data_IF_575078234800
#
_entry.id   IF_575078234800
#
_cell.length_a   1.000
_cell.length_b   1.000
_cell.length_c   1.000
_cell.angle_alpha   90.00
_cell.angle_beta   90.00
_cell.angle_gamma   90.00
#
_symmetry.space_group_name_H-M   'P 1'
#
loop_
_entity.id
_entity.type
_entity.pdbx_description
1 polymer ?
#
# COMPACT_ATOMS: atom_id res chain seq x y z
N UNK A 1 21.71 40.76 -7.66
CA UNK A 1 22.90 41.63 -8.26
C UNK A 1 21.77 42.38 -9.74
N UNK A 2 20.96 41.41 -10.03
CA UNK A 2 20.05 42.26 -11.59
C UNK A 2 18.74 43.41 -10.93
N UNK A 3 18.27 43.34 -9.98
CA UNK A 3 17.49 44.13 -9.54
C UNK A 3 18.19 45.22 -8.92
N UNK A 4 19.74 44.93 -8.26
CA UNK A 4 20.18 45.94 -8.45
C UNK A 4 21.13 47.14 -9.39
N UNK A 5 20.98 46.16 -10.66
CA UNK A 5 21.78 46.36 -11.87
C UNK A 5 20.71 47.70 -12.65
N UNK A 6 19.35 47.03 -12.32
CA UNK A 6 17.85 47.65 -13.04
C UNK A 6 17.71 49.20 -12.67
N UNK A 7 17.84 48.58 -10.84
CA UNK A 7 17.44 50.26 -10.15
C UNK A 7 18.62 51.13 -10.66
N UNK A 8 20.01 50.43 -10.60
CA UNK A 8 21.24 51.52 -11.34
C UNK A 8 20.99 52.15 -12.69
N UNK A 9 20.54 51.51 -13.53
CA UNK A 9 19.80 52.08 -14.66
C UNK A 9 19.07 53.01 -14.95
N UNK A 10 17.56 52.63 -14.08
CA UNK A 10 16.79 53.74 -13.85
C UNK A 10 17.49 54.62 -13.23
N UNK A 11 18.09 55.09 -12.07
CA UNK A 11 18.94 56.14 -11.24
C UNK A 11 19.83 56.52 -12.46
N UNK A 12 20.59 56.01 -13.38
CA UNK A 12 21.06 56.50 -13.97
C UNK A 12 20.73 57.29 -15.35
N UNK A 13 19.21 56.63 -15.64
CA UNK A 13 18.42 57.57 -16.52
C UNK A 13 17.53 58.85 -16.10
N UNK A 14 17.55 58.28 -14.16
CA UNK A 14 16.95 59.92 -14.13
C UNK A 14 17.59 60.70 -13.90
N UNK A 15 18.76 60.36 -13.47
CA UNK A 15 20.29 61.66 -13.46
C UNK A 15 20.43 62.26 -14.88
N UNK A 16 20.40 61.26 -16.21
CA UNK A 16 21.01 61.67 -16.96
C UNK A 16 19.53 63.07 -18.10
N UNK A 17 18.28 62.60 -17.37
CA UNK A 17 16.65 63.75 -17.56
C UNK A 17 17.46 65.28 -16.83
N UNK A 18 18.02 65.13 -15.78
CA UNK A 18 17.55 66.02 -14.91
C UNK A 18 18.77 66.56 -15.38
N UNK A 19 20.00 66.64 -15.45
CA UNK A 19 21.46 66.70 -15.86
C UNK A 19 21.78 67.05 -17.34
N UNK A 20 20.28 66.44 -18.42
CA UNK A 20 20.51 66.87 -19.78
C UNK A 20 20.99 68.05 -20.51
N UNK A 21 20.82 69.10 -19.98
CA UNK A 21 21.19 70.58 -20.66
C UNK A 21 22.50 70.73 -20.07
N UNK A 22 23.28 70.51 -19.15
CA UNK A 22 24.83 70.49 -18.97
C UNK A 22 25.49 69.26 -19.36
N UNK A 23 24.97 68.00 -20.39
CA UNK A 23 25.50 66.91 -20.54
C UNK A 23 25.71 67.34 -22.08
N UNK A 24 24.79 68.27 -22.40
CA UNK A 24 24.44 68.25 -23.86
C UNK A 24 25.14 69.14 -24.43
N UNK A 25 25.77 70.09 -23.75
CA UNK A 25 26.80 71.21 -24.09
C UNK A 25 28.34 70.66 -23.99
N UNK A 26 28.33 69.88 -23.94
CA UNK A 26 30.33 69.18 -23.09
C UNK A 26 30.44 67.77 -24.75
N UNK A 27 28.98 67.50 -24.82
CA UNK A 27 29.51 65.95 -25.62
C UNK A 27 28.40 65.58 -26.33
N UNK A 28 28.27 65.65 -27.62
CA UNK A 28 27.04 65.28 -28.30
C UNK A 28 27.13 63.91 -28.79
N UNK A 29 28.15 63.09 -28.76
CA UNK A 29 28.28 61.74 -28.93
C UNK A 29 27.60 60.99 -27.99
N UNK A 30 27.93 61.43 -26.64
CA UNK A 30 27.51 60.74 -25.75
C UNK A 30 25.59 60.76 -25.52
N UNK A 31 25.02 61.54 -26.03
CA UNK A 31 23.57 61.90 -26.49
C UNK A 31 22.98 60.99 -27.05
N UNK A 32 23.95 60.24 -28.00
CA UNK A 32 23.54 59.62 -29.04
C UNK A 32 23.66 58.33 -28.48
N UNK A 33 25.04 57.68 -28.46
CA UNK A 33 24.48 56.49 -27.62
C UNK A 33 24.17 55.78 -26.25
N UNK A 34 24.13 56.81 -25.43
CA UNK A 34 24.14 56.20 -23.93
C UNK A 34 22.53 56.09 -23.53
N UNK A 35 21.31 56.69 -24.53
CA UNK A 35 20.12 56.25 -24.16
C UNK A 35 19.93 54.92 -24.74
N UNK A 36 19.80 54.51 -26.20
CA UNK A 36 19.78 53.19 -26.47
C UNK A 36 20.31 52.36 -25.52
N UNK A 37 21.75 52.36 -25.22
CA UNK A 37 22.65 51.52 -24.62
C UNK A 37 21.46 51.21 -23.25
N UNK A 38 21.72 52.03 -22.39
CA UNK A 38 20.53 52.13 -21.44
C UNK A 38 19.39 51.52 -21.29
N UNK A 39 18.37 51.66 -22.33
CA UNK A 39 16.89 51.51 -23.11
C UNK A 39 17.08 49.18 -22.78
N UNK A 40 17.91 49.37 -24.54
CA UNK A 40 19.09 48.08 -24.14
C UNK A 40 18.93 47.21 -22.69
N UNK A 41 20.09 47.75 -21.76
CA UNK A 41 20.29 46.95 -20.56
C UNK A 41 19.00 46.82 -19.81
N UNK A 42 18.00 48.11 -19.55
CA UNK A 42 17.17 47.69 -19.02
C UNK A 42 15.61 46.72 -19.44
N UNK A 43 15.11 46.44 -20.68
CA UNK A 43 15.16 45.56 -21.82
C UNK A 43 15.80 44.13 -20.88
N UNK A 44 16.87 43.64 -21.70
CA UNK A 44 17.81 42.89 -20.73
C UNK A 44 17.49 42.46 -19.57
N UNK A 45 17.51 43.17 -18.34
CA UNK A 45 17.21 43.12 -16.64
C UNK A 45 16.06 42.75 -16.76
N UNK A 46 15.00 43.63 -17.64
CA UNK A 46 13.66 42.86 -17.28
C UNK A 46 13.55 41.63 -17.54
N UNK A 47 13.76 41.01 -18.89
CA UNK A 47 14.28 39.45 -19.11
C UNK A 47 14.60 38.57 -18.32
N UNK A 48 15.56 38.95 -18.07
CA UNK A 48 16.57 38.30 -16.68
C UNK A 48 15.69 37.67 -15.41
N UNK A 49 14.78 38.85 -15.54
CA UNK A 49 13.86 38.79 -13.78
C UNK A 49 12.64 37.98 -14.46
N UNK A 50 11.79 38.20 -15.95
CA UNK A 50 10.91 36.95 -16.15
C UNK A 50 11.92 35.87 -16.09
N UNK A 51 12.76 35.30 -16.77
CA UNK A 51 13.44 34.28 -16.95
C UNK A 51 13.80 33.23 -15.64
N UNK A 52 14.08 34.25 -14.96
CA UNK A 52 15.09 34.24 -13.34
C UNK A 52 13.46 33.62 -12.60
N UNK A 53 12.23 34.33 -12.78
CA UNK A 53 10.90 34.03 -12.30
C UNK A 53 10.41 32.57 -12.70
N UNK A 54 10.49 32.39 -14.06
CA UNK A 54 10.20 31.22 -14.43
C UNK A 54 10.95 29.88 -14.36
N UNK A 55 12.08 30.25 -14.14
CA UNK A 55 12.81 29.16 -13.71
C UNK A 55 12.89 28.84 -12.51
N UNK A 56 12.43 29.52 -11.53
CA UNK A 56 11.76 28.83 -9.97
C UNK A 56 10.73 28.70 -9.81
N UNK A 57 9.40 29.28 -10.45
CA UNK A 57 8.80 28.33 -10.42
C UNK A 57 8.77 26.89 -10.87
N UNK A 58 9.51 26.48 -12.38
CA UNK A 58 9.83 25.31 -12.81
C UNK A 58 10.64 24.60 -11.76
N UNK A 59 11.52 25.17 -10.67
CA UNK A 59 12.10 24.31 -9.97
C UNK A 59 11.34 23.79 -8.52
N UNK A 60 10.40 24.69 -8.15
CA UNK A 60 9.37 24.33 -7.34
C UNK A 60 8.59 23.30 -7.83
N UNK A 61 7.42 23.76 -9.16
CA UNK A 61 6.93 22.86 -9.21
C UNK A 61 7.89 21.17 -10.29
N UNK A 62 9.24 21.46 -10.19
CA UNK A 62 9.72 19.81 -10.49
C UNK A 62 9.76 19.03 -9.37
N UNK A 63 10.38 20.21 -7.63
CA UNK A 63 10.43 19.38 -6.54
C UNK A 63 9.45 19.16 -6.09
N UNK A 64 8.31 19.57 -6.33
CA UNK A 64 7.19 19.31 -5.66
C UNK A 64 6.59 17.84 -6.67
N UNK A 65 6.50 17.78 -8.12
CA UNK A 65 6.37 16.82 -8.48
C UNK A 65 7.04 15.40 -8.48
N UNK A 66 8.35 15.45 -7.63
CA UNK A 66 9.49 14.72 -7.17
C UNK A 66 8.85 14.58 -5.95
N UNK A 67 7.92 15.21 -5.25
CA UNK A 67 7.93 14.00 -3.41
C UNK A 67 6.64 14.07 -3.54
N UNK A 68 5.84 14.20 -4.08
CA UNK A 68 4.42 14.03 -4.82
C UNK A 68 4.47 12.53 -5.31
N UNK A 69 5.41 12.31 -6.08
CA UNK A 69 5.65 10.63 -6.76
C UNK A 69 6.24 9.63 -5.60
N UNK A 70 7.17 10.83 -4.66
CA UNK A 70 8.07 9.71 -3.49
C UNK A 70 6.41 9.39 -2.58
N UNK A 71 6.16 10.45 -2.34
CA UNK A 71 4.74 10.31 -1.01
C UNK A 71 3.71 9.06 -2.34
N UNK A 72 3.71 8.91 -3.25
CA UNK A 72 2.74 7.96 -3.83
C UNK A 72 3.47 6.82 -4.18
N UNK A 73 4.33 6.41 -4.26
CA UNK A 73 5.20 5.26 -4.52
C UNK A 73 5.49 4.82 -3.09
N UNK A 74 5.45 5.58 -2.39
CA UNK A 74 5.80 4.68 -0.74
C UNK A 74 4.45 4.26 -0.11
N UNK A 75 2.93 4.87 -0.46
CA UNK A 75 1.87 4.90 -0.18
C UNK A 75 1.73 3.53 -1.05
N UNK A 76 1.96 3.67 -2.24
CA UNK A 76 1.18 2.40 -2.87
C UNK A 76 2.32 0.88 -2.83
N UNK A 77 3.22 1.09 -2.28
CA UNK A 77 4.59 0.15 -2.07
C UNK A 77 3.95 -0.45 -1.04
N UNK A 78 3.56 -0.02 -0.06
CA UNK A 78 2.75 -0.50 1.48
C UNK A 78 1.52 -1.94 0.82
N UNK A 79 2.05 -2.95 1.39
CA UNK A 79 1.61 -4.50 1.70
C UNK A 79 1.81 -4.93 3.09
N UNK A 80 0.66 -5.75 3.08
CA UNK A 80 0.45 -6.73 4.11
C UNK A 80 1.39 -8.24 3.51
N UNK A 81 2.24 -8.42 4.55
CA UNK A 81 3.20 -9.74 4.39
C UNK A 81 2.05 -10.96 5.16
N UNK A 82 1.95 -11.96 3.96
CA UNK A 82 1.74 -12.84 4.67
C UNK A 82 3.15 -14.41 5.63
N UNK A 83 3.29 -14.15 6.29
CA UNK A 83 4.07 -14.53 7.76
C UNK A 83 3.95 -16.61 7.54
N UNK A 84 2.61 -16.79 7.61
CA UNK A 84 2.36 -18.00 8.10
C UNK A 84 1.20 -18.68 7.00
N UNK A 85 0.86 -20.01 6.44
CA UNK A 85 -0.67 -19.88 5.88
C UNK A 85 -0.21 -21.93 6.16
N UNK A 86 -1.36 -21.95 6.23
CA UNK A 86 -2.15 -23.69 6.41
C UNK A 86 -3.43 -23.58 5.56
N UNK A 87 -3.75 -24.87 5.19
CA UNK A 87 -4.83 -25.14 4.16
C UNK A 87 -5.07 -26.65 4.73
N UNK A 88 -6.56 -26.81 5.00
CA UNK A 88 -6.70 -28.22 4.62
C UNK A 88 -7.78 -28.19 3.67
N UNK A 89 -7.98 -29.52 2.99
CA UNK A 89 -9.00 -29.39 1.87
C UNK A 89 -9.54 -30.62 2.18
N UNK A 90 -10.62 -31.21 1.65
CA UNK A 90 -11.70 -32.35 1.87
C UNK A 90 -10.77 -33.75 1.26
N UNK A 91 -10.82 -34.68 1.65
CA UNK A 91 -10.26 -35.87 1.21
C UNK A 91 -8.51 -36.25 1.16
N UNK A 92 -7.82 -35.46 2.33
CA UNK A 92 -6.09 -35.40 2.38
C UNK A 92 -5.38 -34.88 1.12
N UNK A 93 -6.12 -34.05 0.68
CA UNK A 93 -5.22 -33.57 -0.43
C UNK A 93 -4.42 -31.95 0.24
N UNK A 94 -3.13 -32.11 0.47
CA UNK A 94 -2.26 -31.48 0.95
C UNK A 94 -1.68 -30.50 -0.58
N UNK A 95 -1.22 -29.14 -0.49
CA UNK A 95 -0.89 -28.56 -1.31
C UNK A 95 0.48 -29.61 -2.25
N UNK A 96 1.23 -29.91 -1.36
CA UNK A 96 2.13 -31.30 -2.16
C UNK A 96 1.61 -31.89 -3.18
N UNK A 97 0.85 -32.52 -3.01
CA UNK A 97 -0.30 -33.20 -4.09
C UNK A 97 -0.64 -32.46 -5.61
N UNK A 98 -1.30 -31.10 -5.00
CA UNK A 98 -1.33 -30.29 -6.29
C UNK A 98 -0.13 -30.34 -7.13
N UNK A 99 1.11 -30.26 -6.76
CA UNK A 99 2.27 -30.48 -7.83
C UNK A 99 2.11 -31.69 -8.93
N UNK A 100 1.10 -32.84 -9.03
CA UNK A 100 1.21 -34.03 -9.85
C UNK A 100 0.15 -33.28 -10.68
N UNK A 101 0.77 -33.36 -11.80
CA UNK A 101 -0.42 -33.66 -13.07
C UNK A 101 -1.52 -34.81 -13.20
N UNK A 102 -1.25 -35.81 -11.88
CA UNK A 102 -2.42 -36.86 -12.38
C UNK A 102 -3.46 -36.70 -11.06
N UNK A 103 -3.98 -35.33 -10.64
CA UNK A 103 -4.77 -35.44 -9.84
C UNK A 103 -6.32 -35.04 -10.71
N UNK A 104 -7.34 -35.98 -10.55
CA UNK A 104 -8.44 -35.98 -11.36
C UNK A 104 -8.98 -34.23 -11.09
N UNK A 105 -9.47 -33.62 -11.51
CA UNK A 105 -9.65 -32.87 -11.65
C UNK A 105 -11.70 -32.41 -11.27
N UNK A 106 -11.70 -31.95 -10.15
CA UNK A 106 -13.10 -32.25 -9.62
C UNK A 106 -14.17 -30.67 -9.47
N UNK A 107 -14.05 -30.28 -11.27
CA UNK A 107 -14.71 -28.91 -11.04
C UNK A 107 -16.19 -29.12 -10.82
N UNK A 108 -16.79 -27.78 -10.11
CA UNK A 108 -18.46 -28.27 -9.78
C UNK A 108 -18.74 -29.22 -8.99
N UNK A 109 -17.35 -30.36 -8.62
CA UNK A 109 -18.37 -31.26 -7.71
C UNK A 109 -18.05 -30.73 -6.08
N UNK A 110 -18.94 -31.20 -5.03
CA UNK A 110 -19.30 -31.08 -3.65
C UNK A 110 -18.74 -31.88 -3.14
N UNK A 111 -17.27 -31.25 -2.33
CA UNK A 111 -16.35 -32.79 -1.54
C UNK A 111 -16.36 -32.28 -0.03
N UNK A 112 -16.96 -33.39 0.42
CA UNK A 112 -17.33 -33.34 1.96
C UNK A 112 -16.28 -34.01 2.31
N UNK A 113 -15.62 -33.12 3.90
CA UNK A 113 -14.23 -34.19 4.06
C UNK A 113 -15.42 -35.30 5.08
N UNK A 114 -14.52 -36.39 5.37
CA UNK A 114 -14.28 -37.20 5.87
C UNK A 114 -14.03 -37.87 7.29
N UNK A 115 -13.73 -36.46 7.77
CA UNK A 115 -12.96 -36.29 8.84
C UNK A 115 -13.88 -35.96 9.81
N UNK A 116 -14.12 -36.95 10.69
CA UNK A 116 -14.89 -37.39 11.79
C UNK A 116 -15.24 -35.92 12.55
N UNK A 117 -13.96 -35.16 12.69
CA UNK A 117 -13.90 -33.76 13.41
C UNK A 117 -15.08 -32.95 12.97
N UNK A 118 -14.45 -32.93 11.51
CA UNK A 118 -15.83 -32.16 10.65
C UNK A 118 -17.24 -32.57 10.61
N UNK A 119 -17.71 -33.74 10.95
CA UNK A 119 -19.12 -34.04 10.91
C UNK A 119 -19.48 -34.08 12.49
N UNK A 120 -18.71 -33.57 13.21
CA UNK A 120 -19.33 -33.63 14.66
C UNK A 120 -19.42 -32.48 15.79
N UNK A 121 -18.84 -30.95 14.32
CA UNK A 121 -18.47 -29.97 14.97
C UNK A 121 -17.52 -29.82 15.76
N UNK A 122 -16.47 -30.67 16.48
CA UNK A 122 -15.54 -30.42 16.95
C UNK A 122 -14.74 -29.53 16.84
N UNK A 123 -14.51 -28.24 17.04
CA UNK A 123 -14.34 -27.17 16.81
C UNK A 123 -12.47 -27.18 17.42
N UNK A 124 -12.49 -27.15 18.62
CA UNK A 124 -11.50 -27.72 19.44
C UNK A 124 -10.24 -28.70 18.54
N UNK A 125 -10.67 -29.35 17.89
CA UNK A 125 -9.40 -30.44 16.72
C UNK A 125 -9.59 -29.60 15.81
N UNK A 126 -10.43 -28.88 15.48
CA UNK A 126 -10.49 -28.15 13.87
C UNK A 126 -9.04 -26.94 14.14
N UNK A 127 -9.48 -26.50 15.73
CA UNK A 127 -8.52 -25.26 16.00
C UNK A 127 -7.06 -25.17 16.23
N UNK A 128 -6.77 -26.89 17.12
CA UNK A 128 -5.78 -27.36 16.84
C UNK A 128 -4.92 -27.76 15.68
N UNK A 129 -5.59 -28.36 14.64
CA UNK A 129 -4.97 -28.45 13.63
C UNK A 129 -4.45 -27.39 12.65
N UNK A 130 -4.94 -26.17 13.26
CA UNK A 130 -4.53 -25.16 12.27
C UNK A 130 -3.99 -24.70 13.07
N UNK A 131 -3.52 -24.49 14.45
CA UNK A 131 -2.77 -23.78 15.48
C UNK A 131 -1.25 -24.72 15.49
N UNK A 132 -1.46 -25.85 15.64
CA UNK A 132 -0.34 -26.71 15.30
C UNK A 132 1.10 -26.08 14.15
N UNK A 133 0.42 -25.84 13.21
CA UNK A 133 1.82 -25.60 11.95
C UNK A 133 1.44 -24.13 12.17
N UNK A 134 1.04 -22.94 12.62
CA UNK A 134 1.22 -21.78 13.28
C UNK A 134 1.99 -21.31 14.40
N UNK A 135 3.34 -21.30 13.84
CA UNK A 135 4.45 -21.78 14.61
C UNK A 135 4.11 -20.36 15.85
N UNK A 136 3.32 -20.31 16.14
CA UNK A 136 2.58 -18.98 17.27
C UNK A 136 3.71 -18.56 18.30
N UNK A 137 4.33 -19.59 18.78
CA UNK A 137 5.46 -19.15 20.11
C UNK A 137 6.80 -18.31 19.77
N UNK A 138 6.43 -18.41 18.20
CA UNK A 138 8.21 -17.33 17.53
C UNK A 138 7.32 -15.95 17.63
N UNK A 139 6.06 -15.49 17.71
CA UNK A 139 5.59 -14.29 17.59
C UNK A 139 6.07 -13.58 18.97
N UNK A 140 6.44 -12.51 18.65
CA UNK A 140 6.54 -11.35 19.75
C UNK A 140 5.28 -10.94 20.94
N UNK A 141 5.83 -10.86 22.09
CA UNK A 141 4.20 -11.17 23.10
C UNK A 141 4.26 -9.83 23.61
N UNK A 142 4.82 -8.56 22.80
CA UNK A 142 4.51 -7.28 22.59
C UNK A 142 3.60 -6.99 21.31
N UNK A 143 3.24 -7.83 20.66
CA UNK A 143 2.25 -7.90 19.75
C UNK A 143 0.85 -8.06 19.82
N UNK A 144 0.20 -7.22 19.34
CA UNK A 144 -1.33 -7.82 20.10
C UNK A 144 -1.72 -8.73 18.64
N UNK A 145 -2.57 -9.81 19.13
CA UNK A 145 -2.78 -10.54 18.02
C UNK A 145 -4.04 -10.56 17.73
N UNK A 146 -4.86 -10.09 16.46
CA UNK A 146 -6.19 -10.40 16.20
C UNK A 146 -6.57 -11.50 15.42
N UNK A 147 -7.26 -12.27 15.96
CA UNK A 147 -8.04 -13.36 15.59
C UNK A 147 -9.40 -13.19 14.45
N UNK A 148 -9.84 -13.62 13.27
CA UNK A 148 -10.69 -13.32 12.69
C UNK A 148 -11.11 -14.79 12.32
N UNK A 149 -11.97 -15.17 12.45
CA UNK A 149 -12.98 -16.23 12.28
C UNK A 149 -13.88 -16.11 11.26
N UNK A 150 -13.73 -16.66 9.99
CA UNK A 150 -14.67 -16.43 8.87
C UNK A 150 -15.00 -18.04 9.07
N UNK A 151 -17.02 -17.96 9.49
CA UNK A 151 -17.84 -19.25 8.98
C UNK A 151 -18.73 -18.97 8.55
N UNK A 152 -19.20 -19.99 7.76
CA UNK A 152 -20.74 -20.14 6.84
C UNK A 152 -21.58 -20.69 8.43
N UNK A 153 -21.29 -21.13 9.48
CA UNK A 153 -22.06 -21.65 10.37
C UNK A 153 -22.84 -20.29 10.70
N UNK A 154 -24.23 -20.98 11.27
CA UNK A 154 -24.77 -20.00 11.75
C UNK A 154 -24.59 -19.28 13.14
N UNK A 155 -24.94 -18.58 13.36
CA UNK A 155 -24.74 -17.16 14.57
C UNK A 155 -25.09 -17.98 16.29
N UNK A 156 -25.69 -18.86 16.16
CA UNK A 156 -25.93 -20.27 17.03
C UNK A 156 -25.10 -20.80 17.47
N UNK A 157 -23.98 -21.26 17.00
CA UNK A 157 -23.05 -21.57 17.01
C UNK A 157 -21.58 -21.22 17.43
N UNK A 158 -21.45 -19.57 17.53
CA UNK A 158 -20.52 -18.48 17.63
C UNK A 158 -20.02 -18.99 18.86
N UNK A 159 -20.80 -19.13 19.98
CA UNK A 159 -20.49 -19.10 21.41
C UNK A 159 -20.03 -20.47 21.19
N UNK A 160 -20.21 -21.33 20.74
CA UNK A 160 -19.46 -22.72 21.28
C UNK A 160 -17.91 -22.61 20.16
N UNK A 161 -18.19 -21.97 19.20
CA UNK A 161 -16.71 -21.79 18.02
C UNK A 161 -15.74 -20.80 19.31
N UNK A 162 -16.50 -19.75 19.82
CA UNK A 162 -15.32 -18.96 20.80
C UNK A 162 -15.03 -20.07 21.64
N UNK A 163 -15.93 -20.78 22.66
CA UNK A 163 -15.56 -21.34 23.88
C UNK A 163 -14.03 -22.23 23.16
N UNK A 164 -14.30 -23.23 22.29
CA UNK A 164 -13.24 -23.81 21.70
C UNK A 164 -11.69 -23.50 21.88
N UNK A 165 -12.22 -22.49 20.64
CA UNK A 165 -11.03 -21.44 20.00
C UNK A 165 -10.17 -20.74 21.54
N UNK A 166 -10.69 -20.28 22.72
CA UNK A 166 -10.24 -20.14 23.98
C UNK A 166 -9.77 -21.44 24.58
N UNK A 167 -10.32 -22.43 24.51
CA UNK A 167 -9.71 -23.54 25.13
C UNK A 167 -8.21 -24.12 24.33
N UNK A 168 -8.67 -23.86 23.21
CA UNK A 168 -6.92 -24.25 22.12
C UNK A 168 -6.37 -23.25 22.68
N UNK A 169 -6.46 -21.68 22.53
CA UNK A 169 -5.16 -20.88 22.79
C UNK A 169 -4.42 -21.28 24.37
N UNK A 170 -5.28 -21.46 25.31
CA UNK A 170 -4.87 -21.83 26.49
C UNK A 170 -4.18 -22.54 26.80
N UNK A 171 -3.92 -23.83 26.14
CA UNK A 171 -3.39 -24.67 25.70
C UNK A 171 -1.98 -24.49 25.24
N UNK A 172 -1.88 -23.54 24.80
CA UNK A 172 -0.62 -23.09 23.90
C UNK A 172 0.39 -21.67 24.99
N UNK A 173 -0.18 -21.61 26.48
CA UNK A 173 0.66 -20.97 27.20
C UNK A 173 0.74 -19.52 27.05
N UNK A 174 -0.40 -19.29 26.33
CA UNK A 174 -0.38 -17.73 25.34
C UNK A 174 -1.32 -16.44 26.40
N UNK A 175 -1.07 -17.00 27.69
CA UNK A 175 -2.28 -16.25 28.39
C UNK A 175 -1.97 -14.97 29.02
N UNK A 176 -0.77 -14.65 28.01
CA UNK A 176 0.00 -13.10 28.32
C UNK A 176 0.10 -12.09 27.57
N UNK A 177 -0.50 -12.46 26.31
CA UNK A 177 -0.56 -11.97 25.25
C UNK A 177 -1.94 -10.87 25.30
N UNK A 178 -1.70 -10.17 25.19
CA UNK A 178 -3.38 -8.93 24.83
C UNK A 178 -4.17 -9.96 23.01
N UNK A 179 -4.93 -10.57 23.12
CA UNK A 179 -5.49 -10.51 21.57
C UNK A 179 -6.81 -10.90 21.80
N UNK A 180 -7.49 -10.52 20.79
CA UNK A 180 -8.72 -10.04 20.60
C UNK A 180 -9.15 -11.06 19.10
N UNK A 181 -10.38 -11.09 19.84
CA UNK A 181 -11.09 -12.27 18.88
C UNK A 181 -12.78 -11.80 18.06
N UNK A 182 -12.78 -11.81 16.58
CA UNK A 182 -13.86 -11.73 16.20
C UNK A 182 -14.47 -12.76 15.30
N UNK A 183 -15.13 -12.90 15.26
CA UNK A 183 -16.02 -14.25 14.29
C UNK A 183 -17.17 -13.45 13.45
N UNK A 184 -17.09 -13.82 12.08
CA UNK A 184 -18.23 -12.79 11.35
C UNK A 184 -18.07 -14.28 9.96
N UNK A 185 -19.17 -14.17 9.08
CA UNK A 185 -19.72 -14.85 8.00
C UNK A 185 -18.57 -14.73 6.83
N UNK A 186 -18.32 -13.68 6.84
CA UNK A 186 -17.40 -13.02 5.42
C UNK A 186 -16.38 -12.15 6.03
N UNK A 187 -15.46 -11.72 5.20
CA UNK A 187 -14.46 -10.44 5.26
C UNK A 187 -14.19 -9.81 4.04
N UNK A 188 -14.18 -8.49 3.53
CA UNK A 188 -14.25 -7.80 2.65
C UNK A 188 -12.96 -7.87 2.14
N UNK A 189 -12.05 -7.84 0.98
CA UNK A 189 -10.74 -7.77 0.32
C UNK A 189 -10.11 -6.00 0.85
N UNK A 190 -10.97 -5.13 1.12
CA UNK A 190 -10.99 -3.63 1.52
C UNK A 190 -10.06 -3.65 2.88
N UNK A 191 -10.63 -4.52 3.76
CA UNK A 191 -9.92 -4.40 5.13
C UNK A 191 -8.57 -4.75 4.99
N UNK A 192 -7.87 -5.04 3.88
CA UNK A 192 -6.48 -5.19 4.46
C UNK A 192 -6.15 -3.49 3.71
N UNK A 193 -6.64 -2.99 3.37
CA UNK A 193 -6.52 -1.30 2.83
C UNK A 193 -6.64 -0.43 4.15
N UNK A 194 -7.06 -0.96 5.32
CA UNK A 194 -7.63 -0.61 6.48
C UNK A 194 -6.51 -1.04 7.50
N UNK A 195 -6.60 -2.52 7.34
CA UNK A 195 -4.48 -3.03 8.12
C UNK A 195 -3.64 -2.11 7.71
N UNK A 196 -3.34 -1.19 6.40
CA UNK A 196 -2.22 -0.88 6.38
C UNK A 196 -2.37 0.55 6.60
N UNK A 197 -3.63 1.39 6.80
CA UNK A 197 -3.96 2.61 7.26
C UNK A 197 -3.44 2.30 8.90
N UNK A 198 -4.39 1.44 9.56
CA UNK A 198 -4.26 1.04 11.17
C UNK A 198 -2.72 1.42 11.19
N UNK A 199 -2.39 2.49 12.17
CA UNK A 199 -1.37 3.22 13.07
C UNK A 199 -0.75 1.46 14.38
N UNK A 200 -1.67 0.91 15.01
CA UNK A 200 -1.44 -0.44 15.86
C UNK A 200 -0.24 -1.17 15.42
N UNK A 201 0.67 -1.84 15.86
CA UNK A 201 1.43 -2.79 15.54
C UNK A 201 0.40 -4.07 16.30
N UNK A 202 0.00 -4.78 15.02
CA UNK A 202 -0.83 -6.35 15.49
C UNK A 202 -0.12 -7.11 14.55
N UNK A 203 -0.50 -8.48 14.45
CA UNK A 203 -0.88 -9.42 13.86
C UNK A 203 -2.13 -9.97 13.53
N UNK A 204 -2.77 -9.97 12.30
CA UNK A 204 -3.58 -10.92 11.92
C UNK A 204 -3.66 -11.77 11.42
N UNK A 205 -4.65 -12.66 12.13
CA UNK A 205 -4.56 -14.28 12.33
C UNK A 205 -5.83 -14.86 11.54
N UNK A 206 -6.28 -14.81 10.00
CA UNK A 206 -7.54 -14.86 9.53
C UNK A 206 -7.59 -16.92 9.89
N UNK A 207 -8.97 -17.15 10.32
CA UNK A 207 -9.11 -18.33 10.19
C UNK A 207 -10.26 -18.94 9.09
N UNK A 208 -10.14 -19.57 8.44
CA UNK A 208 -11.49 -19.56 7.41
C UNK A 208 -12.01 -21.17 8.09
N UNK A 209 -13.35 -21.18 7.95
CA UNK A 209 -14.09 -22.43 8.13
C UNK A 209 -15.09 -22.75 7.59
N UNK A 210 -15.34 -23.44 6.62
CA UNK A 210 -15.93 -23.66 5.96
C UNK A 210 -16.43 -24.69 5.84
N UNK A 211 -17.69 -25.26 6.40
CA UNK A 211 -17.89 -26.58 7.45
C UNK A 211 -19.73 -26.56 7.18
N UNK A 212 -20.45 -25.53 6.37
CA UNK A 212 -22.34 -25.87 6.09
C UNK A 212 -22.01 -27.05 5.69
N UNK A 213 -23.50 -27.65 6.27
CA UNK A 213 -24.25 -28.42 5.14
C UNK A 213 -24.73 -28.61 4.00
N UNK A 214 -24.64 -27.20 3.55
CA UNK A 214 -25.71 -26.79 2.45
C UNK A 214 -24.43 -27.31 1.25
N UNK A 215 -25.51 -28.19 0.06
CA UNK A 215 -24.92 -28.97 -0.84
C UNK A 215 -24.43 -28.10 -2.16
N UNK A 216 -23.76 -26.39 -1.58
CA UNK A 216 -23.35 -25.97 -2.87
C UNK A 216 -21.59 -25.72 -2.64
N UNK A 217 -21.40 -25.94 -1.74
CA UNK A 217 -19.65 -25.57 -1.12
C UNK A 217 -19.17 -26.93 -0.05
N UNK A 218 -17.72 -26.80 -0.58
CA UNK A 218 -16.96 -28.26 -0.01
C UNK A 218 -16.62 -27.87 1.05
N UNK A 219 -16.41 -28.58 2.03
CA UNK A 219 -15.85 -28.21 3.42
C UNK A 219 -14.65 -27.86 3.17
N UNK A 220 -13.89 -26.87 3.92
CA UNK A 220 -12.90 -26.81 4.04
C UNK A 220 -12.20 -25.78 5.27
N UNK A 221 -11.00 -25.65 5.47
CA UNK A 221 -10.51 -25.08 6.42
C UNK A 221 -9.12 -24.16 5.82
N UNK A 222 -8.53 -22.91 6.54
CA UNK A 222 -7.40 -22.67 6.21
C UNK A 222 -7.08 -21.46 7.76
N UNK A 223 -5.73 -21.31 7.67
CA UNK A 223 -5.60 -20.14 8.31
C UNK A 223 -4.47 -19.45 7.82
N UNK A 224 -4.13 -18.05 7.66
CA UNK A 224 -3.69 -17.40 7.09
C UNK A 224 -3.04 -16.33 8.11
N UNK A 225 -1.34 -16.15 8.16
CA UNK A 225 -1.41 -14.78 9.67
C UNK A 225 -0.22 -13.58 8.87
N UNK A 226 -0.77 -12.68 8.69
CA UNK A 226 -0.66 -11.59 8.22
C UNK A 226 -0.03 -10.22 9.09
N UNK A 227 0.64 -9.91 9.19
CA UNK A 227 1.62 -8.70 9.70
C UNK A 227 1.91 -6.95 8.28
N UNK A 228 1.52 -5.96 8.49
CA UNK A 228 1.69 -4.84 8.05
C UNK A 228 3.08 -4.85 7.47
N UNK A 229 3.87 -4.13 6.72
CA UNK A 229 5.40 -4.27 6.07
C UNK A 229 6.18 -3.51 7.48
N UNK A 230 5.47 -2.05 7.92
CA UNK A 230 6.51 -1.92 9.09
C UNK A 230 6.74 -2.61 10.15
N UNK A 231 5.60 -3.36 10.51
CA UNK A 231 5.38 -4.57 11.93
C UNK A 231 6.79 -5.50 11.31
N UNK A 232 6.62 -6.46 10.44
CA UNK A 232 7.61 -7.39 9.50
C UNK A 232 8.66 -6.29 9.97
N UNK A 233 9.40 -5.93 9.80
CA UNK A 233 10.64 -4.94 9.13
C UNK A 233 11.05 -4.77 10.71
N UNK A 234 10.09 -4.08 11.30
CA UNK A 234 10.45 -3.82 13.26
C UNK A 234 10.97 -5.07 13.60
N UNK A 235 9.62 -6.08 13.67
CA UNK A 235 10.33 -7.38 14.60
C UNK A 235 11.03 -8.58 13.65
N UNK A 236 11.32 -8.00 12.17
CA UNK A 236 12.18 -8.96 11.81
C UNK A 236 11.72 -10.13 11.41
N UNK A 237 10.11 -10.35 11.14
CA UNK A 237 9.50 -11.84 11.06
C UNK A 237 9.53 -11.92 9.67
N UNK A 238 9.60 -13.22 9.56
CA UNK A 238 10.02 -13.80 8.28
C UNK A 238 9.00 -13.79 7.13
N UNK A 239 8.69 -13.53 5.96
CA UNK A 239 7.83 -13.22 5.00
C UNK A 239 8.04 -14.26 3.99
N UNK A 240 6.50 -14.68 3.80
CA UNK A 240 6.38 -15.94 2.71
C UNK A 240 5.94 -15.35 1.44
N UNK A 241 4.89 -14.27 1.20
CA UNK A 241 4.33 -14.28 0.64
C UNK A 241 4.17 -12.38 0.64
N UNK A 242 3.70 -11.37 -0.23
CA UNK A 242 3.52 -10.20 0.19
C UNK A 242 2.18 -9.53 -0.89
N UNK A 243 1.10 -9.21 -0.31
CA UNK A 243 -0.45 -8.59 -0.44
C UNK A 243 -0.17 -7.05 -0.71
N UNK A 244 -0.02 -6.46 -2.16
CA UNK A 244 0.37 -5.09 -2.07
C UNK A 244 -0.93 -4.55 -1.95
N UNK A 245 -1.48 -3.58 -1.71
CA UNK A 245 -2.80 -3.14 -1.45
C UNK A 245 -3.54 -3.23 -2.74
N UNK A 246 -4.92 -3.33 -2.85
CA UNK A 246 -5.77 -4.38 -3.74
C UNK A 246 -5.84 -2.83 -4.95
N UNK A 247 -6.08 -2.93 -6.36
CA UNK A 247 -6.85 -2.02 -6.73
C UNK A 247 -8.23 -2.37 -7.21
N UNK A 248 -8.67 -1.29 -6.46
CA UNK A 248 -10.44 -1.30 -6.69
C UNK A 248 -10.66 -0.89 -7.92
N UNK A 249 -11.52 -1.89 -8.28
CA UNK A 249 -12.02 -2.43 -10.05
C UNK A 249 -13.15 -1.69 -9.55
N UNK A 250 -13.96 -0.90 -10.83
CA UNK A 250 -15.26 -0.46 -10.46
C UNK A 250 -15.84 -1.83 -11.66
N UNK A 251 -17.46 -2.14 -10.85
CA UNK A 251 -17.95 -3.29 -11.64
C UNK A 251 -18.16 -2.93 -13.18
N UNK A 252 -19.01 -1.45 -12.88
CA UNK A 252 -18.93 -1.25 -14.13
C UNK A 252 -18.07 -1.14 -15.78
N UNK A 253 -17.26 -1.10 -15.01
CA UNK A 253 -15.64 -0.92 -15.84
C UNK A 253 -14.75 -1.57 -16.02
N UNK A 254 -15.30 -3.27 -15.54
CA UNK A 254 -13.86 -4.06 -14.94
C UNK A 254 -13.66 -4.40 -16.60
N UNK A 255 -13.79 -4.74 -17.72
CA UNK A 255 -13.02 -5.00 -18.54
C UNK A 255 -11.85 -3.83 -19.08
N UNK A 256 -11.93 -2.32 -18.86
CA UNK A 256 -11.11 -1.61 -19.32
C UNK A 256 -10.17 -1.58 -17.71
N UNK A 257 -10.49 -1.37 -16.74
CA UNK A 257 -9.48 -1.50 -15.59
C UNK A 257 -8.52 -2.61 -16.18
N UNK A 258 -9.09 -4.11 -16.59
CA UNK A 258 -8.73 -5.19 -16.82
C UNK A 258 -7.42 -4.99 -17.43
N UNK A 259 -7.41 -4.47 -18.70
CA UNK A 259 -7.34 -4.29 -19.75
C UNK A 259 -5.85 -2.87 -19.50
N UNK A 260 -5.85 -1.99 -18.53
CA UNK A 260 -5.06 -0.99 -18.14
C UNK A 260 -4.07 -1.97 -17.31
N UNK A 261 -4.60 -3.13 -16.38
CA UNK A 261 -3.42 -4.13 -15.61
C UNK A 261 -2.58 -4.73 -16.19
N UNK A 262 -3.10 -5.15 -17.97
CA UNK A 262 -2.52 -6.26 -18.65
C UNK A 262 -1.33 -5.45 -19.41
N UNK A 263 -2.03 -4.44 -19.80
CA UNK A 263 -0.55 -3.12 -20.32
C UNK A 263 -0.11 -2.56 -19.63
N UNK A 264 0.16 -2.28 -18.66
CA UNK A 264 1.20 -1.62 -17.54
C UNK A 264 2.14 -2.38 -17.30
N UNK A 265 1.74 -3.88 -17.19
CA UNK A 265 2.37 -5.04 -16.91
C UNK A 265 3.60 -5.58 -18.16
N UNK A 266 3.08 -4.82 -19.49
CA UNK A 266 4.35 -5.01 -20.34
C UNK A 266 5.20 -3.86 -20.70
N UNK A 267 5.34 -2.73 -19.70
CA UNK A 267 6.13 -2.32 -19.96
C UNK A 267 7.01 -1.55 -18.81
N UNK A 268 8.29 -2.25 -18.22
CA UNK A 268 9.09 -1.70 -17.41
C UNK A 268 10.28 -0.93 -18.58
N UNK A 269 9.63 0.62 -18.72
CA UNK A 269 10.46 1.29 -19.77
C UNK A 269 10.94 2.38 -18.55
N UNK A 270 12.37 1.87 -18.17
CA UNK A 270 13.11 2.98 -17.45
C UNK A 270 13.18 3.96 -18.79
N UNK A 271 13.13 5.10 -18.08
CA UNK A 271 13.75 6.52 -18.82
C UNK A 271 14.73 6.54 -19.31
N UNK A 272 14.70 7.22 -20.85
CA UNK A 272 16.41 7.45 -21.34
C UNK A 272 16.83 8.00 -20.45
N UNK A 273 18.65 7.66 -20.44
CA UNK A 273 19.21 8.80 -19.74
C UNK A 273 19.18 9.54 -20.59
#
# INVERSE_FOLDING_TARGET
MVIFLFILCILLLVIYYFFHEFVVANNASLLAFFPPLLLWALILSVQVIFYSRAIQDYSIWLENRLSINREWEAWGSRYVSVMNSSLHLPGKVDVLFLSDDELETQYGLVNKSDDITWKQHDWYACFQTLTNHLELYKLPYQLTQEFIILTDCDESMYSQIEEDFFRTVEKTNRTEGHFLLYISPSMSFGELDLWLKDSEEKIYIVMVLQMEEQTSCSDAMACLMFATDDVTAKYKLTEKARIYRPMVVNSNNFNSDLNILLTHKKYPKMPPG
#
